data_IF_257283049049
#
_entry.id   IF_257283049049
#
_cell.length_a   1.000
_cell.length_b   1.000
_cell.length_c   1.000
_cell.angle_alpha   90.00
_cell.angle_beta   90.00
_cell.angle_gamma   90.00
#
_symmetry.space_group_name_H-M   'P 1'
#
loop_
_entity.id
_entity.type
_entity.pdbx_description
1 polymer ?
#
# COMPACT_ATOMS: atom_id res chain seq x y z
N UNK A 1 17.99 -10.88 -5.52
CA UNK A 1 16.63 -10.59 -6.06
C UNK A 1 15.35 -9.78 -5.76
N UNK A 2 15.68 -9.86 -3.75
CA UNK A 2 14.30 -9.88 -3.57
C UNK A 2 14.13 -8.98 -2.20
N UNK A 3 15.34 -8.23 -2.24
CA UNK A 3 15.53 -7.35 -0.92
C UNK A 3 14.74 -6.13 -1.57
N UNK A 4 14.61 -5.69 -2.41
CA UNK A 4 14.02 -4.39 -2.88
C UNK A 4 12.23 -4.53 -2.48
N UNK A 5 12.05 -5.93 -3.28
CA UNK A 5 10.26 -6.26 -3.21
C UNK A 5 9.91 -6.61 -1.84
N UNK A 6 11.21 -7.21 -0.95
CA UNK A 6 10.49 -7.72 0.52
C UNK A 6 10.37 -6.58 1.32
N UNK A 7 10.76 -5.23 1.12
CA UNK A 7 10.55 -3.97 1.50
C UNK A 7 9.72 -3.13 1.36
N UNK A 8 9.35 -2.88 -0.05
CA UNK A 8 7.91 -2.67 -0.28
C UNK A 8 6.63 -3.50 0.09
N UNK A 9 6.78 -4.81 -0.15
CA UNK A 9 5.50 -5.76 0.69
C UNK A 9 5.54 -5.27 1.98
N UNK A 10 6.24 -4.99 2.66
CA UNK A 10 6.14 -5.12 3.84
C UNK A 10 5.56 -4.13 4.23
N UNK A 11 5.77 -2.79 3.88
CA UNK A 11 5.31 -0.95 3.87
C UNK A 11 3.96 -1.01 3.47
N UNK A 12 3.87 -1.55 1.97
CA UNK A 12 2.45 -1.10 1.09
C UNK A 12 1.42 -2.37 1.85
N UNK A 13 2.06 -3.11 3.01
CA UNK A 13 1.30 -4.24 3.80
C UNK A 13 1.08 -3.64 5.13
N UNK A 14 1.58 -2.47 5.33
CA UNK A 14 1.33 -1.67 6.80
C UNK A 14 1.95 -2.74 7.69
N UNK A 15 2.98 -3.83 7.40
CA UNK A 15 3.29 -4.06 8.87
C UNK A 15 4.96 -3.48 9.39
N UNK A 16 5.11 -2.62 8.69
CA UNK A 16 6.29 -1.72 8.97
C UNK A 16 6.33 -0.52 8.62
N UNK A 17 6.79 0.62 9.35
CA UNK A 17 6.85 1.83 8.79
C UNK A 17 8.34 2.39 8.65
N UNK A 18 8.55 3.61 7.78
CA UNK A 18 9.64 4.53 7.79
C UNK A 18 9.35 5.38 8.65
N UNK A 19 10.09 6.18 9.49
CA UNK A 19 9.85 6.97 10.80
C UNK A 19 11.57 7.64 10.83
N UNK A 20 11.30 8.99 9.99
CA UNK A 20 12.79 9.62 10.20
C UNK A 20 14.31 8.76 9.02
N UNK A 21 14.56 7.68 8.36
CA UNK A 21 14.95 6.94 7.85
C UNK A 21 14.86 5.84 8.44
N UNK A 22 14.65 5.77 9.39
CA UNK A 22 14.42 4.00 10.34
C UNK A 22 12.96 3.32 9.65
N UNK A 23 13.33 1.72 10.23
CA UNK A 23 12.34 1.06 10.50
C UNK A 23 11.62 0.71 11.78
N UNK A 24 10.08 1.12 11.68
CA UNK A 24 9.73 0.88 12.88
C UNK A 24 8.70 -0.53 12.52
N UNK A 25 8.29 -1.17 13.39
CA UNK A 25 7.18 -2.60 13.43
C UNK A 25 5.86 -1.73 13.83
N UNK A 26 4.59 -1.77 13.02
CA UNK A 26 3.71 -1.06 13.26
C UNK A 26 3.16 -1.88 13.96
N UNK A 27 1.90 -1.45 15.13
CA UNK A 27 1.13 -2.58 15.51
C UNK A 27 0.65 -3.98 14.92
N UNK A 28 0.42 -3.71 14.06
CA UNK A 28 -0.53 -4.32 13.35
C UNK A 28 0.63 -5.57 12.47
N UNK A 29 2.33 -5.04 12.92
CA UNK A 29 2.87 -5.98 12.34
C UNK A 29 3.46 -7.06 13.51
N UNK A 30 3.82 -6.24 14.48
CA UNK A 30 4.32 -6.88 15.87
C UNK A 30 3.01 -8.14 16.39
N UNK A 31 1.43 -7.59 16.36
CA UNK A 31 0.50 -8.75 16.53
C UNK A 31 0.63 -10.01 15.20
N UNK A 32 0.50 -9.15 14.31
CA UNK A 32 0.84 -10.77 13.20
C UNK A 32 1.88 -11.19 13.53
N UNK A 33 3.01 -10.94 13.69
CA UNK A 33 4.63 -11.75 13.85
C UNK A 33 4.68 -12.43 15.10
N UNK A 34 3.89 -12.11 16.08
CA UNK A 34 3.31 -12.88 17.64
C UNK A 34 2.80 -13.57 17.18
N UNK A 35 1.84 -14.07 16.24
CA UNK A 35 0.63 -15.04 16.07
C UNK A 35 1.40 -15.59 15.20
N UNK A 36 2.50 -15.20 14.31
CA UNK A 36 2.58 -16.39 13.54
C UNK A 36 3.73 -17.01 14.28
N UNK A 37 4.92 -16.17 15.27
CA UNK A 37 5.85 -17.00 15.76
C UNK A 37 5.20 -18.23 16.61
N UNK A 38 3.77 -17.91 17.35
CA UNK A 38 3.21 -18.95 17.96
C UNK A 38 2.56 -19.82 16.95
N UNK A 39 1.95 -19.84 15.69
CA UNK A 39 2.08 -20.82 15.47
C UNK A 39 2.61 -22.02 14.59
N UNK A 40 3.97 -20.94 14.18
CA UNK A 40 4.88 -21.39 13.15
C UNK A 40 6.31 -21.44 13.32
N UNK A 41 6.92 -21.51 15.09
CA UNK A 41 8.28 -21.41 15.01
C UNK A 41 8.97 -21.84 14.73
N UNK A 42 8.88 -23.07 13.80
CA UNK A 42 10.08 -23.66 12.97
C UNK A 42 10.16 -23.34 11.60
N UNK A 43 8.81 -22.33 11.29
CA UNK A 43 9.27 -21.50 9.70
C UNK A 43 9.68 -20.06 9.95
N UNK A 44 9.53 -19.56 11.07
CA UNK A 44 8.98 -17.84 11.28
C UNK A 44 10.51 -17.98 12.10
N UNK A 45 11.38 -18.37 11.78
CA UNK A 45 12.96 -18.30 12.47
C UNK A 45 13.91 -18.02 10.83
N UNK A 46 15.35 -17.18 11.88
CA UNK A 46 16.23 -17.40 10.70
C UNK A 46 17.23 -18.18 9.68
N UNK A 47 17.06 -19.61 10.85
CA UNK A 47 17.88 -20.75 10.34
C UNK A 47 16.86 -21.96 9.14
N UNK A 48 15.45 -21.55 8.97
CA UNK A 48 14.73 -21.82 8.36
C UNK A 48 14.82 -21.82 6.97
N UNK A 49 15.00 -19.55 7.37
CA UNK A 49 14.96 -18.92 5.81
C UNK A 49 15.88 -19.13 4.95
N UNK A 50 17.13 -19.47 5.82
CA UNK A 50 18.82 -19.94 5.10
C UNK A 50 18.48 -21.10 4.62
N UNK A 51 17.66 -22.07 5.22
CA UNK A 51 17.82 -23.61 4.58
C UNK A 51 17.18 -23.76 3.48
N UNK A 52 16.26 -22.53 3.29
CA UNK A 52 15.15 -22.60 2.43
C UNK A 52 15.49 -22.23 1.20
N UNK A 53 16.70 -21.10 1.16
CA UNK A 53 17.28 -20.35 0.17
C UNK A 53 18.33 -21.39 -0.50
N UNK A 54 18.93 -22.24 0.45
CA UNK A 54 20.01 -23.14 0.09
C UNK A 54 19.22 -24.22 -0.93
N UNK A 55 18.18 -24.75 -0.29
CA UNK A 55 17.34 -25.60 -1.19
C UNK A 55 17.10 -25.04 -2.39
N UNK A 56 16.53 -23.65 -2.58
CA UNK A 56 16.21 -23.52 -4.45
C UNK A 56 17.56 -23.41 -5.03
N UNK A 57 18.91 -23.00 -4.56
CA UNK A 57 20.26 -23.45 -4.89
C UNK A 57 20.63 -24.01 -5.71
N UNK A 58 20.25 -25.08 -4.52
CA UNK A 58 20.06 -26.83 -4.92
C UNK A 58 19.28 -27.18 -6.23
N UNK A 59 18.14 -26.80 -6.68
CA UNK A 59 17.43 -27.03 -7.12
C UNK A 59 17.90 -26.00 -8.75
N UNK A 60 18.30 -25.04 -8.55
CA UNK A 60 18.85 -24.18 -9.72
C UNK A 60 20.09 -24.99 -10.42
N UNK A 61 20.95 -25.54 -9.69
CA UNK A 61 22.15 -26.35 -9.84
C UNK A 61 21.49 -27.37 -10.52
N UNK A 62 20.11 -27.83 -10.11
CA UNK A 62 20.26 -29.26 -10.68
C UNK A 62 20.33 -30.22 -9.40
N UNK A 63 21.16 -30.20 -8.61
CA UNK A 63 21.34 -31.19 -7.49
C UNK A 63 20.42 -31.62 -6.66
N UNK A 64 19.03 -30.84 -6.67
CA UNK A 64 17.74 -31.30 -6.03
C UNK A 64 16.00 -31.41 -6.87
N UNK A 65 15.49 -32.09 -7.22
CA UNK A 65 14.57 -31.93 -8.13
C UNK A 65 13.38 -30.74 -7.01
N UNK A 66 13.19 -29.88 -7.91
CA UNK A 66 11.79 -29.15 -7.49
C UNK A 66 10.53 -29.59 -6.69
N UNK A 67 10.28 -30.42 -7.34
CA UNK A 67 9.55 -31.37 -6.45
C UNK A 67 9.44 -32.11 -5.84
N UNK A 68 10.51 -32.24 -5.25
CA UNK A 68 10.98 -32.77 -4.02
C UNK A 68 10.71 -32.40 -2.46
N UNK A 69 11.42 -30.82 -3.17
CA UNK A 69 12.04 -29.58 -2.14
C UNK A 69 10.55 -28.88 -1.63
N UNK A 70 9.56 -28.50 -2.53
CA UNK A 70 8.09 -28.52 -2.42
C UNK A 70 7.37 -29.88 -1.28
N UNK A 71 7.81 -30.93 -2.01
CA UNK A 71 6.94 -31.72 -1.15
C UNK A 71 7.04 -31.91 0.27
N UNK A 72 8.59 -31.53 0.71
CA UNK A 72 8.89 -31.90 2.05
C UNK A 72 8.53 -30.99 2.91
N UNK A 73 8.79 -29.36 1.84
CA UNK A 73 8.06 -28.13 2.68
C UNK A 73 6.77 -28.44 2.87
N UNK A 74 5.47 -28.91 2.21
CA UNK A 74 4.42 -28.58 2.50
C UNK A 74 3.95 -29.91 3.39
N UNK A 75 4.59 -31.16 3.49
CA UNK A 75 4.37 -31.94 4.77
C UNK A 75 4.89 -31.13 5.86
N UNK A 76 5.68 -30.72 6.23
CA UNK A 76 5.97 -29.92 7.70
C UNK A 76 4.68 -28.79 7.77
N UNK A 77 4.70 -27.96 6.38
CA UNK A 77 3.68 -26.54 6.91
C UNK A 77 2.26 -27.14 7.13
N UNK A 78 2.08 -28.44 6.49
CA UNK A 78 0.38 -28.42 6.70
C UNK A 78 0.36 -28.81 8.28
N UNK A 79 0.88 -29.74 8.60
CA UNK A 79 1.13 -30.59 10.36
C UNK A 79 0.77 -28.64 11.07
N UNK A 80 2.00 -27.69 11.00
CA UNK A 80 1.73 -27.02 12.11
C UNK A 80 0.90 -25.51 11.33
N UNK A 81 0.12 -25.93 9.95
CA UNK A 81 -1.10 -24.92 10.06
C UNK A 81 -2.10 -25.56 10.49
N UNK A 82 -2.30 -27.00 10.70
CA UNK A 82 -3.53 -27.24 11.83
C UNK A 82 -3.11 -27.35 12.96
N UNK A 83 -2.59 -27.56 13.53
CA UNK A 83 -2.18 -26.80 14.94
C UNK A 83 -2.21 -25.14 15.37
N UNK A 84 -1.50 -24.35 13.85
CA UNK A 84 -2.22 -22.79 14.39
C UNK A 84 -3.33 -22.63 14.06
N UNK A 85 -4.08 -23.27 13.46
CA UNK A 85 -5.78 -22.83 13.00
C UNK A 85 -6.63 -23.22 14.93
N UNK A 86 -5.76 -23.95 15.84
CA UNK A 86 -6.54 -23.86 17.14
C UNK A 86 -6.25 -22.87 17.74
N UNK A 87 -5.16 -22.12 17.78
CA UNK A 87 -4.97 -20.73 18.19
C UNK A 87 -5.54 -19.68 17.82
N UNK A 88 -5.99 -19.35 18.79
CA UNK A 88 -6.96 -17.98 19.25
C UNK A 88 -6.28 -16.71 18.33
N UNK A 89 -6.61 -16.47 16.89
CA UNK A 89 -6.25 -15.17 16.22
C UNK A 89 -6.42 -13.95 16.56
N UNK A 90 -5.58 -13.15 16.50
CA UNK A 90 -6.20 -11.63 16.79
C UNK A 90 -7.41 -11.07 16.70
N UNK A 91 -8.45 -11.41 15.95
CA UNK A 91 -9.39 -11.11 15.82
C UNK A 91 -10.50 -11.52 17.10
N UNK A 92 -9.74 -12.49 17.35
CA UNK A 92 -10.87 -12.93 18.70
C UNK A 92 -10.12 -13.16 20.08
N UNK A 93 -8.74 -11.83 19.73
CA UNK A 93 -9.43 -11.20 21.43
C UNK A 93 -9.92 -10.05 21.44
N UNK A 94 -10.92 -10.20 22.41
CA UNK A 94 -11.52 -8.98 22.52
C UNK A 94 -10.63 -7.89 23.84
N UNK A 95 -10.71 -7.00 23.28
CA UNK A 95 -10.34 -5.77 23.72
C UNK A 95 -11.30 -5.30 24.75
N UNK A 96 -10.87 -4.34 26.33
CA UNK A 96 -12.01 -4.38 26.77
C UNK A 96 -12.58 -2.81 26.26
N UNK A 97 -14.01 -2.75 26.13
CA UNK A 97 -14.61 -1.27 25.61
C UNK A 97 -13.82 0.17 26.15
N UNK A 98 -13.63 1.18 24.94
CA UNK A 98 -13.32 2.47 24.97
C UNK A 98 -14.11 3.56 25.62
N UNK A 99 -13.29 4.52 26.87
CA UNK A 99 -13.92 5.62 27.21
C UNK A 99 -14.75 6.33 26.02
N UNK A 100 -14.53 6.12 25.01
CA UNK A 100 -14.74 7.13 23.84
C UNK A 100 -15.91 6.86 23.56
N UNK A 101 -17.00 7.80 23.86
CA UNK A 101 -18.34 7.80 22.99
C UNK A 101 -18.64 7.72 21.70
N UNK A 102 -19.35 6.89 21.03
CA UNK A 102 -19.89 7.37 19.43
C UNK A 102 -20.54 8.75 18.81
N UNK A 103 -19.90 9.63 18.02
CA UNK A 103 -20.55 10.89 17.82
C UNK A 103 -21.89 10.51 16.90
N UNK A 104 -22.20 9.38 16.29
CA UNK A 104 -23.67 9.08 15.95
C UNK A 104 -24.51 9.02 17.08
N UNK A 105 -24.05 7.71 18.58
CA UNK A 105 -25.38 7.12 19.13
C UNK A 105 -24.97 7.68 21.00
N UNK A 106 -24.12 7.89 20.76
CA UNK A 106 -23.57 8.09 22.14
C UNK A 106 -23.06 6.92 22.92
N UNK A 107 -22.94 5.69 22.19
CA UNK A 107 -22.45 4.54 23.05
C UNK A 107 -20.98 4.51 23.02
N UNK A 108 -20.22 3.74 23.54
CA UNK A 108 -18.91 3.54 24.14
C UNK A 108 -18.32 2.60 22.94
N UNK A 109 -17.52 3.34 22.01
CA UNK A 109 -16.85 2.11 20.76
C UNK A 109 -15.80 1.73 21.44
N UNK A 110 -16.20 0.35 20.56
CA UNK A 110 -15.10 -0.75 20.76
C UNK A 110 -13.62 -1.18 19.30
N UNK A 111 -12.77 -1.85 20.01
CA UNK A 111 -11.65 -1.66 19.42
C UNK A 111 -11.97 -3.37 18.40
N UNK A 112 -11.80 -3.04 17.34
CA UNK A 112 -11.96 -4.11 16.46
C UNK A 112 -11.05 -4.47 15.17
N UNK A 113 -10.71 -5.56 15.23
CA UNK A 113 -9.52 -5.80 13.93
C UNK A 113 -10.16 -5.71 12.30
N UNK A 114 -9.43 -5.36 11.78
CA UNK A 114 -9.63 -5.03 10.31
C UNK A 114 -8.86 -5.46 9.24
N UNK A 115 -8.91 -5.10 8.07
CA UNK A 115 -7.50 -5.56 7.09
C UNK A 115 -6.57 -4.60 6.75
N UNK A 116 -6.71 -3.40 7.66
CA UNK A 116 -5.90 -2.37 7.87
C UNK A 116 -5.68 -2.51 9.40
N UNK A 117 -5.59 -3.20 10.26
CA UNK A 117 -5.10 -2.85 11.53
C UNK A 117 -6.17 -2.81 12.34
N UNK A 118 -6.29 -2.97 13.51
CA UNK A 118 -7.35 -2.34 14.93
C UNK A 118 -7.92 -0.83 14.31
N UNK A 119 -9.66 -0.72 14.52
CA UNK A 119 -10.04 0.57 14.83
C UNK A 119 -10.89 0.75 15.13
N UNK A 120 -11.87 1.79 16.03
CA UNK A 120 -12.93 1.57 17.01
C UNK A 120 -14.30 1.51 16.09
N UNK A 121 -15.27 0.90 16.59
CA UNK A 121 -16.59 0.67 15.89
C UNK A 121 -17.56 0.80 16.80
N UNK A 122 -18.64 1.16 16.49
CA UNK A 122 -19.42 0.86 17.35
C UNK A 122 -20.65 -0.08 17.79
N UNK A 123 -20.59 -0.69 18.84
CA UNK A 123 -21.15 -1.46 19.22
C UNK A 123 -22.68 -1.78 18.70
N UNK A 124 -23.13 -0.72 18.57
CA UNK A 124 -24.65 -0.63 17.89
C UNK A 124 -24.42 -1.33 16.59
N UNK A 125 -23.75 -1.37 15.84
CA UNK A 125 -23.34 -1.70 14.61
C UNK A 125 -24.97 -2.82 13.86
N UNK A 126 -25.21 -3.66 15.13
CA UNK A 126 -26.27 -4.49 15.12
C UNK A 126 -27.36 -4.42 14.96
N UNK A 127 -27.60 -3.03 15.89
CA UNK A 127 -28.92 -2.24 16.32
C UNK A 127 -29.72 -1.67 14.94
N UNK A 128 -31.10 -1.95 15.33
CA UNK A 128 -31.55 -1.17 14.22
C UNK A 128 -32.76 0.51 14.61
N UNK A 129 -32.16 1.44 13.99
CA UNK A 129 -31.13 1.42 12.56
C UNK A 129 -29.14 1.15 13.21
N UNK A 130 -28.64 0.78 12.48
CA UNK A 130 -27.51 0.21 12.16
C UNK A 130 -25.79 1.67 12.63
N UNK A 131 -25.57 1.42 13.35
CA UNK A 131 -24.22 2.73 13.75
C UNK A 131 -23.56 2.46 12.99
N UNK A 132 -23.24 2.34 11.59
CA UNK A 132 -21.82 2.11 10.94
C UNK A 132 -20.88 3.32 11.25
N UNK A 133 -20.60 3.72 12.55
CA UNK A 133 -19.65 4.93 13.29
C UNK A 133 -18.40 4.08 13.43
N UNK A 134 -16.94 4.75 12.27
CA UNK A 134 -15.86 3.91 12.45
C UNK A 134 -14.82 5.00 12.62
N UNK A 135 -13.69 4.61 13.60
CA UNK A 135 -12.63 5.40 13.46
C UNK A 135 -11.39 4.88 13.53
N UNK A 136 -10.43 5.46 13.06
CA UNK A 136 -9.23 5.03 13.53
C UNK A 136 -8.37 6.04 14.64
N UNK A 137 -7.46 5.07 15.69
CA UNK A 137 -6.93 5.69 16.50
C UNK A 137 -5.80 4.93 16.55
N UNK A 138 -4.86 6.00 17.35
CA UNK A 138 -3.58 5.58 18.16
C UNK A 138 -3.48 6.03 19.24
N UNK A 139 -2.76 4.36 20.00
CA UNK A 139 -2.98 4.12 21.54
C UNK A 139 -1.26 4.65 21.92
N UNK A 140 -1.34 5.98 22.95
CA UNK A 140 -0.77 6.48 23.27
C UNK A 140 -0.01 5.84 24.69
N UNK A 141 1.32 5.99 25.18
CA UNK A 141 2.51 5.41 25.97
C UNK A 141 1.49 4.88 27.37
N UNK A 142 0.63 6.06 27.07
CA UNK A 142 -0.47 6.27 28.75
C UNK A 142 -1.56 5.37 28.82
N UNK A 143 -1.70 4.70 27.51
CA UNK A 143 -3.03 3.65 27.50
C UNK A 143 -4.24 4.66 26.65
N UNK A 144 -3.84 6.20 26.80
CA UNK A 144 -5.03 6.90 25.99
C UNK A 144 -5.51 6.94 24.88
N UNK A 145 -6.10 6.73 24.44
CA UNK A 145 -6.75 6.39 22.85
C UNK A 145 -6.76 7.61 22.16
N UNK A 146 -6.13 8.11 21.35
CA UNK A 146 -6.53 9.61 20.21
C UNK A 146 -7.17 8.77 18.90
N UNK A 147 -7.87 9.45 18.56
CA UNK A 147 -8.93 9.68 17.43
C UNK A 147 -7.59 10.13 16.45
N UNK A 148 -7.15 9.56 15.36
CA UNK A 148 -6.88 9.83 14.44
C UNK A 148 -7.62 10.10 13.37
N UNK A 149 -7.96 11.67 12.47
CA UNK A 149 -8.52 11.59 11.67
C UNK A 149 -7.50 10.68 10.40
N UNK A 150 -8.06 10.43 9.72
CA UNK A 150 -7.48 9.75 7.99
C UNK A 150 -6.90 11.04 7.46
N UNK A 151 -5.69 11.34 7.17
CA UNK A 151 -4.92 11.97 7.09
C UNK A 151 -4.69 11.99 5.60
N UNK A 152 -6.86 12.81 4.79
CA UNK A 152 -6.75 13.28 3.49
C UNK A 152 -5.46 14.29 3.14
N UNK A 153 -4.56 13.86 2.51
CA UNK A 153 -3.63 14.71 1.23
C UNK A 153 -4.77 15.64 0.43
N UNK A 154 -4.68 16.93 0.96
CA UNK A 154 -5.88 17.91 0.37
C UNK A 154 -4.80 18.43 -0.71
N UNK A 155 -5.52 18.44 -1.88
CA UNK A 155 -4.77 19.18 -2.88
C UNK A 155 -5.49 20.72 -2.93
N UNK A 156 -4.48 21.20 -3.56
CA UNK A 156 -4.93 22.74 -3.81
C UNK A 156 -6.47 22.91 -4.71
N UNK A 157 -5.94 22.08 -5.61
CA UNK A 157 -7.59 21.85 -6.31
C UNK A 157 -8.79 21.90 -5.72
N UNK A 158 -9.70 22.91 -5.80
CA UNK A 158 -10.84 23.08 -5.50
C UNK A 158 -11.62 22.35 -6.85
N UNK A 159 -12.96 21.65 -6.17
CA UNK A 159 -13.64 20.97 -7.27
C UNK A 159 -14.50 21.78 -7.76
N UNK A 160 -15.05 21.75 -9.37
CA UNK A 160 -15.54 22.27 -10.06
C UNK A 160 -16.99 22.64 -9.61
N UNK A 161 -17.61 21.37 -9.36
CA UNK A 161 -19.29 21.22 -9.18
C UNK A 161 -19.34 22.31 -7.87
N UNK A 162 -18.53 21.72 -6.59
CA UNK A 162 -18.75 22.10 -4.84
C UNK A 162 -17.96 23.42 -4.45
N UNK A 163 -16.75 23.61 -5.46
CA UNK A 163 -15.82 24.84 -4.91
C UNK A 163 -15.18 24.17 -3.69
N UNK A 164 -15.41 22.86 -3.01
CA UNK A 164 -14.57 22.69 -1.89
C UNK A 164 -13.71 21.65 -2.00
N UNK A 165 -12.86 21.92 -1.18
CA UNK A 165 -10.88 21.20 -1.71
C UNK A 165 -11.33 20.30 -2.09
N UNK A 166 -10.44 19.34 -2.53
CA UNK A 166 -9.92 18.13 -3.29
C UNK A 166 -9.26 17.54 -2.45
N UNK A 167 -9.35 16.27 -2.03
CA UNK A 167 -8.72 15.27 -1.68
C UNK A 167 -8.42 14.03 -2.13
N UNK A 168 -6.83 13.60 -1.53
CA UNK A 168 -5.95 12.68 -2.28
C UNK A 168 -6.87 11.01 -2.11
N UNK A 169 -7.58 10.43 -2.33
CA UNK A 169 -8.03 9.21 -1.71
C UNK A 169 -7.47 7.82 -2.85
N UNK A 170 -7.29 6.34 -2.35
CA UNK A 170 -6.42 5.58 -2.85
C UNK A 170 -7.68 4.62 -2.75
N UNK A 171 -7.51 4.00 -4.33
CA UNK A 171 -8.85 2.98 -5.11
C UNK A 171 -8.70 1.82 -5.35
N UNK A 172 -9.05 1.20 -6.05
CA UNK A 172 -9.17 -0.45 -7.06
C UNK A 172 -7.52 0.15 -8.10
N UNK A 173 -7.68 1.40 -8.43
CA UNK A 173 -7.03 1.99 -10.02
C UNK A 173 -5.77 2.85 -9.32
N UNK A 174 -5.58 2.78 -8.45
CA UNK A 174 -4.55 3.94 -7.92
C UNK A 174 -5.18 5.30 -6.86
N UNK A 175 -4.03 5.91 -6.72
CA UNK A 175 -4.85 7.51 -6.09
C UNK A 175 -5.55 8.04 -7.32
N UNK A 176 -6.58 8.83 -6.69
CA UNK A 176 -7.11 10.05 -7.44
C UNK A 176 -7.62 11.38 -6.57
N UNK A 177 -8.16 11.76 -7.07
CA UNK A 177 -8.69 13.13 -6.25
C UNK A 177 -10.55 13.07 -6.32
N UNK A 178 -11.16 13.17 -4.98
CA UNK A 178 -12.23 13.33 -4.74
C UNK A 178 -12.98 14.90 -3.96
N UNK A 179 -13.85 15.22 -4.69
CA UNK A 179 -14.54 16.64 -3.56
C UNK A 179 -14.53 15.94 -1.59
N UNK A 180 -14.05 16.61 -1.16
CA UNK A 180 -14.12 16.84 0.18
C UNK A 180 -15.86 16.45 1.07
N UNK A 181 -16.43 17.09 0.30
CA UNK A 181 -18.17 17.52 0.54
C UNK A 181 -18.70 15.73 0.23
N UNK A 182 -18.14 14.77 -0.20
CA UNK A 182 -18.64 13.92 -0.41
C UNK A 182 -19.65 12.96 1.00
N UNK A 183 -20.66 12.86 0.98
CA UNK A 183 -21.49 12.31 -0.21
C UNK A 183 -21.93 13.16 -1.57
N UNK A 184 -22.30 14.60 -0.58
CA UNK A 184 -22.83 15.23 -1.32
C UNK A 184 -22.28 16.07 -2.96
N UNK A 185 -20.94 15.91 -3.05
CA UNK A 185 -20.56 16.09 -4.15
C UNK A 185 -19.84 14.60 -4.53
N UNK A 186 -20.43 13.98 -5.48
CA UNK A 186 -19.33 12.61 -5.71
C UNK A 186 -18.45 12.60 -7.33
N UNK A 187 -18.14 14.26 -7.14
CA UNK A 187 -16.97 14.16 -8.29
C UNK A 187 -15.96 13.78 -7.49
N UNK A 188 -15.32 13.22 -8.90
CA UNK A 188 -14.10 12.79 -8.76
C UNK A 188 -12.73 12.94 -9.69
N UNK A 189 -11.89 12.85 -9.63
CA UNK A 189 -10.71 13.17 -11.14
C UNK A 189 -9.28 12.02 -10.41
N UNK A 190 -8.96 11.50 -12.10
CA UNK A 190 -7.58 11.68 -12.04
C UNK A 190 -6.50 12.26 -11.36
N UNK A 191 -5.65 11.67 -10.42
CA UNK A 191 -4.99 12.42 -9.89
C UNK A 191 -3.49 12.90 -10.89
N UNK A 192 -3.33 13.82 -11.24
CA UNK A 192 -2.75 14.26 -12.44
C UNK A 192 -1.04 14.25 -11.65
N UNK A 193 -0.10 13.88 -12.07
CA UNK A 193 1.22 13.67 -11.93
C UNK A 193 2.23 15.02 -12.03
N UNK A 194 1.51 15.77 -12.52
CA UNK A 194 2.19 17.49 -12.85
C UNK A 194 2.76 17.63 -14.31
N UNK A 195 2.89 16.35 -15.30
CA UNK A 195 3.32 16.34 -16.75
C UNK A 195 2.50 16.03 -16.88
N UNK A 196 2.94 17.25 -18.17
CA UNK A 196 2.04 17.79 -19.55
C UNK A 196 2.63 16.74 -20.55
N UNK A 197 1.32 16.50 -21.13
CA UNK A 197 1.18 15.60 -22.46
C UNK A 197 2.23 16.26 -23.28
N UNK A 198 3.38 15.25 -24.21
CA UNK A 198 4.40 15.47 -24.70
C UNK A 198 3.71 15.60 -26.18
N UNK A 199 2.60 15.49 -26.54
CA UNK A 199 1.86 14.38 -27.89
C UNK A 199 1.64 16.80 -28.44
N UNK A 200 2.36 16.53 -29.37
CA UNK A 200 1.86 17.87 -30.00
C UNK A 200 0.81 18.48 -30.15
N UNK A 201 -0.20 19.66 -29.83
CA UNK A 201 -1.36 20.10 -29.77
C UNK A 201 -2.50 19.15 -28.19
N UNK A 202 -1.40 18.59 -27.64
CA UNK A 202 -2.50 18.10 -26.56
C UNK A 202 -2.37 18.88 -25.05
N UNK A 203 -2.94 19.39 -24.93
CA UNK A 203 -2.94 19.91 -23.64
C UNK A 203 -3.56 19.50 -22.02
N UNK A 204 -3.39 18.31 -22.57
CA UNK A 204 -3.76 16.99 -21.30
C UNK A 204 -2.30 16.84 -20.46
N UNK A 205 -3.00 16.08 -19.23
CA UNK A 205 -2.07 15.68 -18.32
C UNK A 205 -1.53 14.02 -17.95
N UNK A 206 -0.36 13.74 -18.15
CA UNK A 206 -0.10 12.25 -17.97
C UNK A 206 -0.84 11.63 -16.17
N UNK A 207 -1.85 11.15 -16.87
CA UNK A 207 -2.12 10.40 -15.40
C UNK A 207 -2.07 8.52 -15.17
N UNK A 208 -1.83 8.24 -14.52
CA UNK A 208 -1.74 6.28 -13.61
C UNK A 208 -2.80 6.16 -14.38
N UNK A 209 -2.52 4.76 -14.81
CA UNK A 209 -3.96 4.36 -15.39
C UNK A 209 -3.34 2.29 -15.02
N UNK A 210 -4.11 1.78 -15.32
CA UNK A 210 -3.84 -0.30 -14.93
C UNK A 210 -4.55 -0.69 -16.34
N UNK A 211 -3.75 -1.67 -17.08
CA UNK A 211 -4.72 -2.73 -17.55
C UNK A 211 -5.25 -3.16 -17.54
N UNK A 212 -6.37 -4.04 -18.48
CA UNK A 212 -7.59 -4.70 -18.26
C UNK A 212 -7.38 -5.91 -17.21
N UNK A 213 -6.34 -6.37 -17.09
CA UNK A 213 -6.32 -7.65 -15.81
C UNK A 213 -5.55 -6.83 -15.06
N UNK A 214 -5.39 -5.72 -14.67
CA UNK A 214 -4.56 -5.19 -13.60
C UNK A 214 -3.36 -5.64 -12.82
N UNK A 215 -2.69 -6.21 -14.00
CA UNK A 215 -0.94 -6.65 -13.56
C UNK A 215 -0.33 -5.51 -13.62
N UNK A 216 -0.31 -4.43 -14.33
CA UNK A 216 0.73 -3.12 -14.51
C UNK A 216 0.03 -1.89 -14.69
N UNK A 217 0.45 -0.90 -13.83
CA UNK A 217 0.57 0.24 -14.00
C UNK A 217 1.11 1.18 -15.59
N UNK A 218 0.37 1.82 -16.16
CA UNK A 218 0.87 2.45 -17.66
C UNK A 218 0.26 4.15 -16.71
N UNK A 219 1.35 5.04 -17.76
CA UNK A 219 0.87 6.42 -17.91
C UNK A 219 0.59 6.65 -18.90
N UNK A 220 -0.78 7.58 -18.99
CA UNK A 220 -1.22 8.22 -20.29
C UNK A 220 -1.97 9.61 -19.83
N UNK A 221 -1.71 9.91 -21.40
CA UNK A 221 -2.94 11.26 -21.48
C UNK A 221 -4.19 11.29 -20.55
N UNK A 222 -4.31 11.96 -20.16
CA UNK A 222 -5.84 12.16 -19.40
C UNK A 222 -7.17 12.58 -20.27
N UNK A 223 -6.91 12.59 -21.27
CA UNK A 223 -7.54 12.61 -22.95
C UNK A 223 -7.57 11.42 -23.68
N UNK A 224 -6.94 10.43 -23.42
CA UNK A 224 -6.64 8.96 -23.50
C UNK A 224 -8.03 8.55 -23.72
N UNK A 225 -9.08 7.76 -24.79
CA UNK A 225 -8.35 7.42 -26.14
C UNK A 225 -7.78 8.81 -27.08
N UNK A 226 -8.37 9.49 -27.10
CA UNK A 226 -8.77 10.47 -27.90
C UNK A 226 -6.91 11.15 -28.35
N UNK A 227 -5.67 11.06 -26.60
CA UNK A 227 -4.89 11.33 -27.32
C UNK A 227 -4.23 9.59 -26.42
N UNK A 228 -3.58 9.02 -27.50
CA UNK A 228 -3.16 7.59 -27.56
C UNK A 228 -1.52 7.67 -26.85
N UNK A 229 -0.93 8.84 -26.48
CA UNK A 229 -0.06 8.94 -25.60
C UNK A 229 0.51 7.89 -24.52
N UNK A 230 0.82 6.73 -24.25
CA UNK A 230 1.34 6.35 -23.11
C UNK A 230 2.50 6.21 -22.93
N UNK A 231 3.16 5.48 -21.39
CA UNK A 231 4.41 5.12 -21.10
C UNK A 231 4.19 3.98 -19.98
N UNK A 232 5.70 2.88 -20.04
CA UNK A 232 5.30 1.95 -18.84
C UNK A 232 6.45 3.12 -17.65
N UNK A 233 7.42 3.44 -17.94
CA UNK A 233 7.76 4.17 -16.76
C UNK A 233 7.23 5.59 -16.18
N UNK A 234 7.54 5.57 -14.75
CA UNK A 234 6.85 6.87 -14.51
C UNK A 234 7.31 7.97 -14.54
N UNK A 235 6.38 8.95 -14.97
CA UNK A 235 7.30 10.19 -15.37
C UNK A 235 7.10 10.77 -14.00
N UNK A 236 8.23 11.85 -13.85
CA UNK A 236 8.52 12.82 -12.97
C UNK A 236 8.28 14.20 -13.31
N UNK A 237 8.08 15.50 -12.95
CA UNK A 237 7.89 16.91 -13.09
C UNK A 237 9.03 17.42 -12.56
N UNK A 238 10.49 16.53 -13.30
CA UNK A 238 11.60 17.30 -13.10
C UNK A 238 12.29 17.78 -14.43
N UNK A 239 12.52 18.78 -15.14
CA UNK A 239 12.82 19.08 -16.08
C UNK A 239 14.79 18.43 -16.25
N UNK A 240 14.86 17.86 -17.16
CA UNK A 240 15.93 17.29 -17.66
C UNK A 240 17.48 18.67 -17.65
N UNK A 241 18.40 18.64 -16.21
CA UNK A 241 19.39 19.42 -16.71
C UNK A 241 20.03 20.21 -17.91
N UNK A 242 20.35 18.28 -18.27
CA UNK A 242 21.05 18.51 -19.60
C UNK A 242 20.34 18.23 -20.91
N UNK A 243 19.30 18.22 -21.14
CA UNK A 243 18.60 18.67 -22.44
C UNK A 243 17.15 19.15 -22.49
N UNK A 244 17.08 19.73 -21.43
CA UNK A 244 15.96 20.59 -20.58
C UNK A 244 14.85 19.74 -21.07
N UNK A 245 14.67 18.62 -21.50
CA UNK A 245 13.66 17.38 -21.44
C UNK A 245 12.63 18.00 -20.65
N UNK A 246 11.13 18.24 -20.84
CA UNK A 246 10.30 18.83 -19.84
C UNK A 246 9.75 17.70 -19.11
N UNK A 247 10.16 16.40 -19.02
CA UNK A 247 10.06 15.66 -17.64
C UNK A 247 11.15 14.27 -17.52
N UNK A 248 11.29 14.31 -16.13
CA UNK A 248 12.03 12.70 -16.55
C UNK A 248 11.72 11.51 -16.19
N UNK A 249 11.68 10.25 -16.06
CA UNK A 249 11.30 9.21 -15.83
C UNK A 249 12.27 8.62 -14.55
N UNK A 250 11.00 7.87 -13.43
CA UNK A 250 11.99 6.67 -12.57
C UNK A 250 11.79 5.69 -13.48
N UNK A 251 12.60 4.68 -12.99
CA UNK A 251 13.29 3.35 -13.82
C UNK A 251 13.47 2.71 -12.71
N UNK A 252 13.24 1.55 -12.55
CA UNK A 252 13.24 0.52 -11.30
C UNK A 252 14.31 -0.32 -11.96
N UNK A 253 15.31 -0.51 -11.22
CA UNK A 253 16.21 -1.71 -12.07
C UNK A 253 16.87 -2.59 -11.01
N UNK A 254 16.68 -3.74 -11.57
CA UNK A 254 17.32 -4.33 -10.14
C UNK A 254 18.94 -4.43 -9.87
N UNK A 255 19.94 -3.62 -10.58
CA UNK A 255 21.13 -3.43 -10.19
C UNK A 255 21.19 -2.09 -9.24
N UNK A 256 20.58 -0.89 -9.44
CA UNK A 256 20.66 0.33 -9.23
C UNK A 256 19.26 0.70 -8.13
N UNK A 257 17.99 -0.46 -7.99
CA UNK A 257 17.20 0.34 -7.57
C UNK A 257 16.60 1.50 -8.01
N UNK A 258 15.92 2.41 -7.10
CA UNK A 258 14.73 3.42 -7.82
C UNK A 258 16.18 4.58 -8.27
N UNK A 259 16.16 4.60 -9.96
CA UNK A 259 16.82 5.50 -10.83
C UNK A 259 15.75 6.53 -11.71
N UNK A 260 16.17 8.12 -11.02
CA UNK A 260 15.69 9.31 -12.05
C UNK A 260 16.35 9.22 -13.45
N UNK A 261 15.89 9.34 -14.90
CA UNK A 261 16.80 9.26 -15.53
C UNK A 261 16.10 10.17 -16.75
N UNK A 262 16.70 10.22 -17.78
CA UNK A 262 16.17 11.41 -18.98
C UNK A 262 15.33 10.10 -19.76
N UNK A 263 14.37 10.88 -20.99
CA UNK A 263 13.98 9.89 -21.17
C UNK A 263 14.36 9.19 -22.77
N UNK A 264 14.96 10.36 -22.97
CA UNK A 264 15.87 10.61 -24.48
C UNK A 264 17.57 9.97 -23.80
N UNK A 265 17.69 8.60 -24.96
CA UNK A 265 19.09 7.80 -24.68
C UNK A 265 20.19 8.77 -25.00
N UNK A 266 19.93 9.89 -25.79
CA UNK A 266 20.94 10.53 -26.41
C UNK A 266 21.55 11.40 -25.22
N UNK A 267 21.08 12.20 -24.16
CA UNK A 267 21.08 12.73 -23.13
C UNK A 267 21.60 11.94 -22.44
N UNK A 268 21.86 10.79 -21.86
CA UNK A 268 22.55 9.88 -21.02
C UNK A 268 22.27 10.78 -19.52
N UNK A 269 21.73 11.45 -19.19
CA UNK A 269 21.39 11.64 -17.76
C UNK A 269 20.54 10.76 -16.54
N UNK A 270 21.30 10.76 -15.72
CA UNK A 270 20.71 9.65 -14.45
C UNK A 270 21.13 10.07 -13.27
N UNK A 271 20.23 10.10 -12.35
CA UNK A 271 20.26 10.26 -11.28
C UNK A 271 19.92 9.50 -10.06
N UNK A 272 20.51 9.08 -8.68
CA UNK A 272 20.02 8.07 -8.37
C UNK A 272 18.98 8.60 -7.75
N UNK A 273 17.70 7.72 -7.27
CA UNK A 273 16.81 8.01 -6.50
C UNK A 273 16.89 7.41 -5.05
#
# INVERSE_FOLDING_TARGET
STYASIISTIQDRKYAEKVDGRFGPTETGRTVNDFLLKGFPDLINVDFTSHMEEELDAVEEGNKPWVTAVREFYGTFTTDLEKAKTIPGPKDTVEPPTDLPCEKCGKMMEIKWGRNGKFLACPAYKDKPPCKNTQNFEKLEDGTIKIVPKIELTTDEKCEKCSSPMVVKTGRFGKFIACSAYPECKTTKPLALGVKCPQPGCGGDLVQKRTKKGARAFFACSKYPACEYAMWDRPINKACPTCSAPFLIEKVTKQVGRSVQCRDEACGYREAG
#
